data_IF_247755812848
#
_entry.id   IF_247755812848
#
_cell.length_a   1.000
_cell.length_b   1.000
_cell.length_c   1.000
_cell.angle_alpha   90.00
_cell.angle_beta   90.00
_cell.angle_gamma   90.00
#
_symmetry.space_group_name_H-M   'P 1'
#
loop_
_entity.id
_entity.type
_entity.pdbx_description
1 polymer ?
#
# COMPACT_ATOMS: atom_id res chain seq x y z
N UNK A 1 -32.99 5.14 -16.53
CA UNK A 1 -33.40 4.19 -15.39
C UNK A 1 -32.09 4.08 -14.31
N UNK A 2 -32.10 4.82 -13.27
CA UNK A 2 -30.85 4.55 -12.85
C UNK A 2 -31.36 3.72 -11.71
N UNK A 3 -30.89 2.32 -11.72
CA UNK A 3 -30.57 1.34 -10.59
C UNK A 3 -30.49 2.08 -9.25
N UNK A 4 -30.97 2.25 -8.11
CA UNK A 4 -30.59 2.59 -6.97
C UNK A 4 -29.74 1.70 -6.58
N UNK A 5 -28.40 1.80 -6.87
CA UNK A 5 -27.15 1.03 -6.01
C UNK A 5 -27.60 1.27 -4.29
N UNK A 6 -28.27 0.34 -3.90
CA UNK A 6 -28.00 0.15 -2.52
C UNK A 6 -26.60 -0.04 -2.26
N UNK A 7 -26.50 0.78 -0.66
CA UNK A 7 -25.03 0.56 -0.56
C UNK A 7 -24.44 -0.50 0.43
N UNK A 8 -23.53 -1.10 -0.62
CA UNK A 8 -22.50 -2.07 -0.20
C UNK A 8 -22.36 -2.34 1.46
N UNK A 9 -23.14 -3.52 2.80
CA UNK A 9 -23.29 -3.16 3.83
C UNK A 9 -21.77 -3.06 4.69
N UNK A 10 -20.63 -4.02 3.83
CA UNK A 10 -19.66 -4.41 4.49
C UNK A 10 -18.93 -2.98 4.15
N UNK A 11 -18.96 -2.24 2.55
CA UNK A 11 -18.51 -1.13 3.10
C UNK A 11 -18.80 -0.28 4.03
N UNK A 12 -19.89 0.32 4.07
CA UNK A 12 -20.47 0.82 5.07
C UNK A 12 -19.97 0.56 6.63
N UNK A 13 -19.61 -0.44 7.06
CA UNK A 13 -19.54 -0.82 8.12
C UNK A 13 -17.32 -1.08 8.20
N UNK A 14 -17.30 -1.50 7.11
CA UNK A 14 -15.52 -1.21 6.85
C UNK A 14 -15.60 0.72 6.98
N UNK A 15 -15.88 1.41 6.61
CA UNK A 15 -16.02 3.10 6.49
C UNK A 15 -16.37 3.41 7.99
N UNK A 16 -17.10 3.02 8.63
CA UNK A 16 -17.36 2.96 10.28
C UNK A 16 -16.46 2.98 10.88
N UNK A 17 -15.95 1.71 10.89
CA UNK A 17 -14.51 1.41 11.46
C UNK A 17 -13.10 2.20 11.18
N UNK A 18 -13.28 2.50 9.85
CA UNK A 18 -12.05 3.51 10.22
C UNK A 18 -12.18 4.97 10.15
N UNK A 19 -13.28 5.47 10.44
CA UNK A 19 -13.76 6.67 11.02
C UNK A 19 -13.48 6.48 12.45
N UNK A 20 -13.76 5.40 13.21
CA UNK A 20 -13.62 5.03 14.62
C UNK A 20 -11.86 5.18 14.98
N UNK A 21 -10.85 4.96 13.58
CA UNK A 21 -9.87 4.89 13.86
C UNK A 21 -8.85 6.27 13.55
N UNK A 22 -9.76 7.44 12.07
CA UNK A 22 -9.57 8.60 12.60
C UNK A 22 -9.61 9.33 14.00
N UNK A 23 -10.80 8.64 14.53
CA UNK A 23 -10.95 9.57 16.24
C UNK A 23 -10.24 9.16 16.85
N UNK A 24 -9.07 8.20 16.52
CA UNK A 24 -8.50 7.45 16.98
C UNK A 24 -8.29 6.26 18.33
N UNK A 25 -10.13 5.76 18.06
CA UNK A 25 -10.47 4.37 18.65
C UNK A 25 -9.43 3.43 18.68
N UNK A 26 -8.82 3.07 19.24
CA UNK A 26 -7.74 1.71 19.43
C UNK A 26 -8.22 0.37 20.17
N UNK A 27 -9.25 0.76 20.79
CA UNK A 27 -9.02 -0.52 22.20
C UNK A 27 -9.66 -2.11 20.99
N UNK A 28 -9.20 -3.03 21.38
CA UNK A 28 -9.32 -4.42 21.08
C UNK A 28 -10.65 -4.68 20.55
N UNK A 29 -11.87 -4.34 21.63
CA UNK A 29 -13.35 -4.53 21.31
C UNK A 29 -13.42 -4.03 20.62
N UNK A 30 -13.16 -2.58 20.02
CA UNK A 30 -13.37 -1.97 18.35
C UNK A 30 -13.48 -2.88 17.39
N UNK A 31 -11.81 -3.79 17.43
CA UNK A 31 -11.94 -4.76 16.54
C UNK A 31 -12.26 -5.91 16.66
N UNK A 32 -12.89 -6.87 17.44
CA UNK A 32 -13.75 -7.29 18.16
C UNK A 32 -14.95 -7.17 17.61
N UNK A 33 -15.55 -6.41 17.55
CA UNK A 33 -16.99 -5.97 16.74
C UNK A 33 -17.29 -5.59 15.35
N UNK A 34 -16.10 -5.52 14.89
CA UNK A 34 -15.49 -5.36 12.95
C UNK A 34 -14.99 -6.74 12.30
N UNK A 35 -14.70 -7.77 13.58
CA UNK A 35 -13.93 -8.88 12.99
C UNK A 35 -14.24 -9.74 11.80
N UNK A 36 -15.55 -10.04 12.16
CA UNK A 36 -16.29 -10.68 10.58
C UNK A 36 -16.60 -10.20 9.49
N UNK A 37 -16.40 -8.37 9.74
CA UNK A 37 -15.34 -8.23 7.68
C UNK A 37 -14.62 -7.98 7.79
N UNK A 38 -13.53 -7.57 9.17
CA UNK A 38 -12.36 -7.04 9.06
C UNK A 38 -11.39 -8.13 8.57
N UNK A 39 -11.81 -10.00 8.39
CA UNK A 39 -10.97 -10.61 8.30
C UNK A 39 -11.44 -11.86 7.13
N UNK A 40 -12.84 -10.60 6.21
CA UNK A 40 -13.31 -11.15 4.77
C UNK A 40 -13.11 -10.40 3.74
N UNK A 41 -12.75 -9.07 3.82
CA UNK A 41 -13.19 -7.87 3.22
C UNK A 41 -11.99 -8.15 1.80
N UNK A 42 -12.35 -7.77 0.34
CA UNK A 42 -11.73 -7.97 -0.63
C UNK A 42 -10.97 -6.85 -0.75
N UNK A 43 -9.81 -6.90 -1.49
CA UNK A 43 -9.17 -5.16 -1.97
C UNK A 43 -10.34 -4.25 -2.59
N UNK A 44 -11.38 -4.68 -2.94
CA UNK A 44 -12.37 -3.66 -3.48
C UNK A 44 -13.18 -3.06 -2.54
N UNK A 45 -13.32 -3.44 -1.85
CA UNK A 45 -14.23 -3.00 -0.65
C UNK A 45 -13.62 -2.28 0.53
N UNK A 46 -12.50 -2.93 0.65
CA UNK A 46 -11.29 -1.74 1.34
C UNK A 46 -10.99 -0.85 0.54
N UNK A 47 -11.04 -0.96 -1.02
CA UNK A 47 -10.81 0.35 -1.73
C UNK A 47 -11.85 1.41 -1.87
N UNK A 48 -13.15 1.04 -2.11
CA UNK A 48 -14.13 1.69 -1.53
C UNK A 48 -14.18 2.78 -0.12
N UNK A 49 -14.01 2.00 0.75
CA UNK A 49 -14.19 2.38 2.54
C UNK A 49 -13.05 3.30 2.29
N UNK A 50 -11.75 3.04 1.61
CA UNK A 50 -10.78 4.14 1.50
C UNK A 50 -11.16 5.23 1.00
N UNK A 51 -11.88 5.03 -0.11
CA UNK A 51 -12.47 6.29 -0.70
C UNK A 51 -13.13 7.43 -0.15
N UNK A 52 -14.18 6.44 0.70
CA UNK A 52 -15.26 7.50 1.37
C UNK A 52 -14.97 8.26 2.33
N UNK A 53 -13.72 7.60 3.03
CA UNK A 53 -12.97 8.09 3.95
C UNK A 53 -12.04 9.35 3.58
N UNK A 54 -11.32 9.63 3.01
CA UNK A 54 -10.10 10.39 2.33
C UNK A 54 -10.34 11.23 0.89
N UNK A 55 -11.62 10.56 0.26
CA UNK A 55 -12.47 12.11 -0.37
C UNK A 55 -13.00 13.12 0.11
N UNK A 56 -13.18 12.93 1.33
CA UNK A 56 -13.95 13.68 2.20
C UNK A 56 -12.54 15.20 3.13
N UNK A 57 -11.41 14.28 2.81
CA UNK A 57 -10.49 14.98 4.17
C UNK A 57 -9.86 16.00 3.15
N UNK A 58 -9.62 17.43 4.24
CA UNK A 58 -8.76 18.35 3.89
C UNK A 58 -7.52 18.06 3.46
N UNK A 59 -7.29 17.38 4.50
CA UNK A 59 -5.49 16.59 4.22
C UNK A 59 -5.30 15.29 4.16
N UNK A 60 -5.41 14.51 3.17
CA UNK A 60 -5.31 13.13 3.10
C UNK A 60 -3.90 12.33 4.08
N UNK A 61 -2.52 13.43 4.09
CA UNK A 61 -1.86 12.69 4.90
C UNK A 61 -1.78 12.87 6.36
N UNK A 62 -2.89 13.42 7.13
CA UNK A 62 -3.59 13.47 8.50
C UNK A 62 -4.28 12.14 8.46
N UNK A 63 -4.33 11.80 7.70
CA UNK A 63 -5.16 10.31 7.99
C UNK A 63 -4.31 8.70 7.78
N UNK A 64 -2.74 9.35 7.60
CA UNK A 64 -1.49 8.35 7.24
C UNK A 64 -1.53 7.02 8.21
N UNK A 65 -1.48 7.59 9.70
CA UNK A 65 -1.69 6.66 10.52
C UNK A 65 -3.08 6.02 10.89
N UNK A 66 -4.21 6.20 10.66
CA UNK A 66 -5.75 5.82 10.96
C UNK A 66 -5.89 4.34 9.91
N UNK A 67 -5.04 5.16 8.46
CA UNK A 67 -5.15 4.90 7.27
C UNK A 67 -4.06 2.76 7.49
N UNK A 68 -3.12 3.27 7.87
CA UNK A 68 -1.73 2.09 8.35
C UNK A 68 -2.30 1.32 9.36
N UNK A 69 -3.34 1.56 10.48
CA UNK A 69 -3.87 0.57 11.53
C UNK A 69 -5.25 0.16 10.63
N UNK A 70 -5.97 0.14 9.79
CA UNK A 70 -6.68 0.03 8.85
C UNK A 70 -6.39 -1.12 8.16
N UNK A 71 -5.48 -0.78 7.12
CA UNK A 71 -4.65 -2.22 6.00
C UNK A 71 -3.93 -2.66 7.05
N UNK A 72 -3.41 -2.89 8.33
CA UNK A 72 -3.15 -3.75 8.90
C UNK A 72 -4.35 -4.61 9.70
N UNK A 73 -5.60 -4.06 10.02
CA UNK A 73 -6.59 -4.48 10.71
C UNK A 73 -7.11 -5.98 9.65
N UNK A 74 -6.97 -5.70 8.57
CA UNK A 74 -7.44 -6.10 7.09
C UNK A 74 -6.15 -7.45 6.60
N UNK A 75 -5.04 -7.45 7.24
CA UNK A 75 -3.89 -8.17 6.40
C UNK A 75 -4.47 -9.64 6.25
N UNK A 76 -5.39 -10.65 7.44
CA UNK A 76 -5.53 -11.69 7.41
C UNK A 76 -6.92 -11.39 5.75
N UNK A 77 -7.41 -11.04 5.64
CA UNK A 77 -8.81 -10.83 4.70
C UNK A 77 -7.68 -10.61 3.38
N UNK A 78 -7.05 -9.52 3.40
CA UNK A 78 -6.07 -9.05 2.30
C UNK A 78 -5.09 -9.97 1.79
N UNK A 79 -4.24 -10.68 2.76
CA UNK A 79 -3.32 -12.04 2.29
C UNK A 79 -3.78 -13.23 1.77
N UNK A 80 -5.34 -13.68 2.24
CA UNK A 80 -6.15 -14.64 1.99
C UNK A 80 -6.61 -15.06 0.46
N UNK A 81 -6.70 -13.43 -0.06
CA UNK A 81 -7.71 -13.01 -1.18
C UNK A 81 -6.94 -13.25 -2.37
N UNK A 82 -7.77 -14.46 -3.26
CA UNK A 82 -6.96 -14.85 -4.50
C UNK A 82 -6.63 -13.56 -5.47
N UNK A 83 -5.19 -13.32 -5.53
CA UNK A 83 -4.85 -12.11 -6.51
C UNK A 83 -5.19 -12.65 -7.76
N UNK A 84 -5.47 -11.31 -8.74
CA UNK A 84 -5.38 -11.76 -10.32
C UNK A 84 -4.58 -11.93 -10.79
N UNK A 85 -4.43 -12.82 -11.92
CA UNK A 85 -3.23 -12.99 -13.22
C UNK A 85 -2.95 -11.95 -14.01
N UNK A 86 -2.19 -11.12 -13.56
CA UNK A 86 -1.73 -9.96 -14.61
C UNK A 86 -1.23 -10.44 -15.85
N UNK A 87 -1.75 -10.26 -17.33
CA UNK A 87 -1.08 -10.56 -18.21
C UNK A 87 0.10 -10.59 -18.48
N UNK A 88 1.05 -11.25 -19.50
CA UNK A 88 2.75 -11.01 -19.79
C UNK A 88 2.63 -9.86 -20.43
N UNK A 89 3.21 -8.88 -20.25
CA UNK A 89 3.71 -7.81 -21.06
C UNK A 89 2.42 -6.71 -20.82
N UNK A 90 1.69 -7.10 -20.21
CA UNK A 90 0.74 -5.70 -19.31
C UNK A 90 1.24 -4.90 -18.70
N UNK A 91 0.92 -3.86 -18.80
CA UNK A 91 1.56 -2.15 -17.44
C UNK A 91 1.62 -3.43 -15.83
N UNK A 92 0.34 -3.40 -15.16
CA UNK A 92 -0.03 -4.57 -14.09
C UNK A 92 1.23 -5.60 -14.05
N UNK A 93 1.88 -6.36 -14.79
CA UNK A 93 2.74 -7.67 -15.23
C UNK A 93 4.02 -7.00 -14.73
N UNK A 94 4.38 -5.85 -15.34
CA UNK A 94 5.58 -5.53 -15.25
C UNK A 94 5.80 -4.25 -13.96
N UNK A 95 4.40 -3.84 -13.33
CA UNK A 95 4.81 -3.12 -12.24
C UNK A 95 4.72 -4.31 -10.71
N UNK A 96 4.20 -4.92 -11.17
CA UNK A 96 3.94 -6.31 -10.09
C UNK A 96 5.53 -6.76 -10.06
N UNK A 97 5.92 -7.14 -11.11
CA UNK A 97 7.22 -7.75 -11.55
C UNK A 97 8.17 -6.91 -10.53
N UNK A 98 8.50 -5.19 -10.65
CA UNK A 98 8.95 -4.62 -10.28
C UNK A 98 9.37 -3.91 -8.34
N UNK A 99 7.79 -3.99 -8.26
CA UNK A 99 7.58 -4.34 -6.95
C UNK A 99 8.06 -6.06 -6.07
N UNK A 100 8.12 -6.93 -6.58
CA UNK A 100 8.69 -8.43 -6.23
C UNK A 100 9.80 -8.07 -5.77
N UNK A 101 10.93 -7.22 -6.85
CA UNK A 101 12.46 -7.27 -7.12
C UNK A 101 12.37 -6.23 -6.01
N UNK A 102 11.47 -5.18 -5.64
CA UNK A 102 11.83 -4.09 -4.34
C UNK A 102 12.11 -4.98 -3.24
N UNK A 103 10.51 -6.20 -3.06
CA UNK A 103 10.18 -6.76 -2.17
C UNK A 103 11.80 -7.70 -1.68
N UNK A 104 12.63 -8.25 -2.93
CA UNK A 104 13.76 -8.82 -2.67
C UNK A 104 15.06 -8.20 -2.23
N UNK A 105 14.95 -6.71 -2.70
CA UNK A 105 16.11 -5.71 -2.16
C UNK A 105 15.15 -5.51 -1.19
N UNK A 106 14.33 -5.29 0.12
CA UNK A 106 14.00 -4.93 1.19
C UNK A 106 14.46 -5.97 2.23
N UNK A 107 14.20 -7.44 1.63
CA UNK A 107 14.64 -8.36 2.62
C UNK A 107 16.23 -8.38 2.75
N UNK A 108 16.68 -8.27 1.83
CA UNK A 108 18.39 -7.72 1.60
C UNK A 108 18.57 -6.80 2.99
N UNK A 109 18.09 -5.64 2.97
CA UNK A 109 18.45 -4.41 3.94
C UNK A 109 17.99 -4.85 4.96
N UNK A 110 16.70 -5.43 5.54
CA UNK A 110 16.13 -6.11 6.49
C UNK A 110 17.59 -7.49 6.83
N UNK A 111 18.02 -7.73 6.49
CA UNK A 111 19.33 -8.97 7.00
C UNK A 111 20.50 -7.92 7.34
N UNK A 112 20.63 -7.53 6.40
CA UNK A 112 21.83 -6.65 6.66
C UNK A 112 21.63 -5.61 7.88
N UNK A 113 20.61 -5.65 8.66
CA UNK A 113 20.32 -4.45 9.09
C UNK A 113 20.17 -5.29 10.51
N UNK A 114 19.77 -6.23 10.66
CA UNK A 114 19.87 -7.42 11.68
C UNK A 114 20.96 -7.96 12.01
N UNK A 115 21.91 -8.10 11.03
CA UNK A 115 23.51 -8.33 11.30
C UNK A 115 24.14 -7.71 11.77
N UNK A 116 24.24 -6.57 11.92
CA UNK A 116 24.94 -4.81 12.16
C UNK A 116 24.33 -4.59 13.81
N UNK A 117 22.63 -5.10 13.42
CA UNK A 117 22.18 -4.94 14.96
C UNK A 117 23.18 -5.71 16.55
N UNK A 118 23.27 -7.24 15.40
CA UNK A 118 23.81 -7.81 16.24
C UNK A 118 25.01 -7.86 16.75
N UNK A 119 25.99 -7.15 15.69
CA UNK A 119 27.09 -7.55 15.80
C UNK A 119 27.74 -5.93 16.51
N UNK A 120 27.07 -5.22 17.00
CA UNK A 120 27.21 -3.98 17.63
C UNK A 120 28.27 -3.24 16.67
N UNK A 121 28.22 -3.34 15.02
CA UNK A 121 28.76 -3.02 14.50
C UNK A 121 28.15 -1.04 14.04
N UNK A 122 29.22 -0.19 14.49
CA UNK A 122 28.47 1.36 14.19
C UNK A 122 29.32 1.89 13.10
N UNK A 123 29.14 0.46 11.95
CA UNK A 123 29.47 0.90 10.29
C UNK A 123 28.35 0.31 9.46
N UNK A 124 27.46 1.79 9.09
CA UNK A 124 26.22 1.30 8.30
C UNK A 124 26.96 1.71 6.94
N UNK A 125 28.17 1.40 6.49
CA UNK A 125 28.40 1.98 5.10
C UNK A 125 27.61 1.11 4.46
N UNK A 126 27.59 -0.59 4.47
CA UNK A 126 27.01 -1.32 3.92
C UNK A 126 25.59 -1.01 3.30
N UNK A 127 24.25 -0.64 4.53
CA UNK A 127 23.42 -0.33 4.70
C UNK A 127 23.26 0.69 3.32
N UNK A 128 24.11 1.70 3.94
CA UNK A 128 24.25 3.07 3.09
C UNK A 128 24.32 2.66 1.61
N UNK A 129 25.13 2.08 1.09
CA UNK A 129 25.41 1.94 0.29
C UNK A 129 24.34 0.93 -0.89
N UNK A 130 23.98 -0.08 -0.10
CA UNK A 130 22.62 -0.72 -0.58
C UNK A 130 21.67 0.40 -1.02
N UNK A 131 21.00 0.84 -0.11
CA UNK A 131 19.85 2.24 -0.24
C UNK A 131 20.70 2.55 -1.41
N UNK A 132 21.54 3.43 -1.03
CA UNK A 132 21.74 4.62 -2.70
C UNK A 132 22.54 3.90 -4.27
N UNK A 133 22.09 2.67 -4.20
CA UNK A 133 22.73 1.72 -5.10
C UNK A 133 21.13 1.71 -5.53
N UNK A 134 20.15 1.40 -5.21
CA UNK A 134 18.96 1.04 -5.67
C UNK A 134 18.01 1.90 -6.15
N UNK A 135 17.97 2.20 -7.18
CA UNK A 135 17.60 3.39 -8.06
C UNK A 135 16.46 2.86 -8.68
N UNK A 136 16.26 1.56 -8.35
CA UNK A 136 14.70 0.90 -8.96
C UNK A 136 13.45 1.71 -7.79
N UNK A 137 13.53 1.65 -6.46
CA UNK A 137 12.56 2.33 -5.94
C UNK A 137 11.70 3.49 -6.85
N UNK A 138 12.46 4.43 -6.71
CA UNK A 138 12.33 6.22 -7.60
C UNK A 138 11.80 5.62 -9.04
N UNK A 139 12.30 4.78 -9.74
CA UNK A 139 12.21 4.29 -11.14
C UNK A 139 10.62 3.99 -11.02
N UNK A 140 10.43 2.81 -10.26
CA UNK A 140 9.19 2.59 -9.92
C UNK A 140 7.86 3.24 -9.86
N UNK A 141 8.16 4.21 -8.70
CA UNK A 141 7.09 5.15 -8.19
C UNK A 141 6.85 6.14 -9.35
N UNK A 142 8.04 6.51 -10.39
CA UNK A 142 7.92 7.34 -11.28
C UNK A 142 6.86 6.80 -12.38
N UNK A 143 7.28 5.86 -12.94
CA UNK A 143 6.44 4.79 -13.92
C UNK A 143 5.28 4.89 -12.92
N UNK A 144 4.48 4.37 -11.71
CA UNK A 144 3.33 4.57 -10.98
C UNK A 144 2.28 6.09 -11.25
N UNK A 145 3.45 7.09 -10.76
CA UNK A 145 2.72 8.19 -11.17
C UNK A 145 2.26 8.79 -12.54
N UNK A 146 2.87 8.42 -13.61
CA UNK A 146 3.02 8.66 -14.69
C UNK A 146 1.96 8.11 -16.01
N UNK A 147 2.00 6.44 -15.06
CA UNK A 147 1.11 5.62 -16.18
C UNK A 147 0.50 4.70 -15.48
N UNK A 148 0.40 4.48 -14.20
CA UNK A 148 -0.87 3.67 -13.38
C UNK A 148 -1.77 4.63 -12.94
N UNK A 149 -1.36 5.57 -12.32
CA UNK A 149 -2.65 6.63 -11.55
C UNK A 149 -3.07 7.35 -12.58
N UNK A 150 -2.76 7.67 -14.11
CA UNK A 150 -4.29 8.56 -14.67
C UNK A 150 -4.77 7.57 -15.36
N UNK A 151 -4.04 6.71 -15.47
CA UNK A 151 -5.11 5.42 -16.36
C UNK A 151 -5.97 4.93 -14.77
N UNK A 152 -5.90 4.49 -13.61
CA UNK A 152 -7.13 4.52 -12.93
C UNK A 152 -7.71 5.74 -12.54
N UNK A 153 -6.95 6.81 -12.17
CA UNK A 153 -8.15 7.69 -12.10
C UNK A 153 -9.31 7.91 -13.18
N UNK A 154 -8.82 7.99 -14.10
CA UNK A 154 -9.85 7.82 -15.46
C UNK A 154 -10.74 6.65 -15.45
N UNK A 155 -10.55 5.57 -14.70
CA UNK A 155 -11.25 4.82 -14.59
C UNK A 155 -12.66 4.31 -14.10
N UNK A 156 -12.02 4.46 -12.84
CA UNK A 156 -13.04 4.37 -12.00
C UNK A 156 -12.88 6.14 -10.71
N UNK A 157 -14.23 6.21 -10.43
CA UNK A 157 -14.67 7.33 -9.44
C UNK A 157 -14.04 7.21 -7.73
N UNK A 158 -13.67 6.00 -7.52
CA UNK A 158 -12.81 5.24 -6.44
C UNK A 158 -11.63 5.50 -6.25
N UNK A 159 -10.60 6.50 -6.40
CA UNK A 159 -9.53 6.59 -6.57
C UNK A 159 -8.48 7.39 -5.60
N UNK A 160 -9.37 8.00 -4.84
CA UNK A 160 -8.71 9.11 -3.87
C UNK A 160 -7.74 8.23 -2.70
N UNK A 161 -7.13 7.01 -2.84
CA UNK A 161 -5.75 6.34 -2.45
C UNK A 161 -4.71 6.86 -2.83
N UNK A 162 -4.65 7.20 -3.83
CA UNK A 162 -3.67 7.44 -4.87
C UNK A 162 -2.66 8.88 -4.58
N UNK A 163 -3.93 9.55 -3.94
CA UNK A 163 -2.99 11.19 -3.45
C UNK A 163 -2.34 10.58 -2.33
N UNK A 164 -2.89 9.36 -1.33
CA UNK A 164 -2.19 9.17 0.01
C UNK A 164 -0.53 9.02 -0.09
N UNK A 165 -0.64 7.40 -1.36
CA UNK A 165 0.24 6.59 -1.81
C UNK A 165 1.34 7.66 -2.34
N UNK A 166 0.89 9.12 -2.82
CA UNK A 166 1.94 9.73 -3.77
C UNK A 166 2.48 10.70 -2.27
N UNK A 167 1.73 10.85 -1.86
CA UNK A 167 2.70 11.44 -0.17
C UNK A 167 3.44 10.48 0.09
N UNK A 168 3.23 9.52 0.39
CA UNK A 168 3.83 8.00 1.30
C UNK A 168 5.59 8.00 0.44
N UNK A 169 5.32 7.89 -0.70
CA UNK A 169 6.06 7.98 -2.02
C UNK A 169 7.35 9.12 -1.91
N UNK A 170 6.87 10.13 -1.81
CA UNK A 170 7.76 11.71 -1.86
C UNK A 170 8.81 11.22 -0.05
N UNK A 171 7.75 10.84 1.09
CA UNK A 171 8.49 10.55 2.32
C UNK A 171 9.44 9.52 2.01
N UNK A 172 8.95 8.40 1.12
CA UNK A 172 10.18 7.35 1.67
C UNK A 172 11.51 7.69 0.88
N UNK A 173 11.00 8.58 -0.67
CA UNK A 173 12.49 9.41 -1.45
C UNK A 173 12.69 10.16 -0.54
N UNK A 174 12.62 10.98 0.27
CA UNK A 174 13.20 11.77 1.36
C UNK A 174 13.92 10.93 2.32
N UNK A 175 13.19 10.10 2.53
CA UNK A 175 14.13 9.24 3.79
C UNK A 175 15.11 8.63 2.69
N UNK A 176 15.41 7.95 1.72
CA UNK A 176 16.32 7.49 1.08
C UNK A 176 17.17 8.50 1.08
N UNK A 177 17.11 9.96 0.79
CA UNK A 177 18.05 10.87 0.44
C UNK A 177 18.88 11.05 1.46
N UNK A 178 17.97 10.82 2.85
CA UNK A 178 18.68 11.53 3.84
C UNK A 178 19.67 9.94 4.63
N UNK A 179 19.12 8.40 4.02
CA UNK A 179 19.91 7.66 4.55
C UNK A 179 21.71 7.87 3.48
N UNK A 180 21.45 8.39 2.05
CA UNK A 180 22.31 8.10 1.13
C UNK A 180 23.15 9.53 1.72
N UNK A 181 22.75 10.59 2.42
CA UNK A 181 23.34 11.71 2.97
C UNK A 181 24.01 11.64 3.97
N UNK A 182 23.59 10.45 4.85
CA UNK A 182 24.42 10.39 6.74
C UNK A 182 25.53 10.38 6.46
N UNK A 183 26.11 10.89 7.07
CA UNK A 183 27.28 11.20 7.73
C UNK A 183 27.62 11.76 9.02
N UNK A 184 26.44 11.90 9.92
CA UNK A 184 26.30 11.64 11.42
C UNK A 184 27.60 10.54 12.10
N UNK A 185 28.16 11.00 13.27
CA UNK A 185 28.05 9.98 14.19
C UNK A 185 27.61 9.30 15.01
N UNK A 186 26.11 9.82 15.25
CA UNK A 186 24.86 9.64 15.63
C UNK A 186 23.97 8.22 14.89
N UNK A 187 24.55 7.20 15.32
CA UNK A 187 23.89 5.98 14.61
C UNK A 187 22.98 5.68 15.08
N UNK A 188 21.98 6.08 16.45
CA UNK A 188 20.52 5.99 16.39
C UNK A 188 20.03 6.81 15.77
N UNK A 189 20.99 8.38 15.01
CA UNK A 189 19.52 8.99 14.20
C UNK A 189 19.80 8.04 12.81
N UNK A 190 20.96 7.39 12.71
CA UNK A 190 20.86 6.56 11.39
C UNK A 190 20.19 5.61 11.43
N UNK A 191 19.71 4.90 11.90
CA UNK A 191 18.24 3.96 12.63
C UNK A 191 17.13 4.46 11.99
N UNK A 192 17.23 5.58 13.15
CA UNK A 192 15.76 6.17 13.09
C UNK A 192 15.33 6.67 11.56
N UNK A 193 16.21 7.05 10.49
CA UNK A 193 16.03 7.30 9.39
C UNK A 193 16.28 6.09 8.14
N UNK A 194 16.96 5.64 8.55
CA UNK A 194 17.09 4.09 7.84
C UNK A 194 15.70 3.05 8.03
N UNK A 195 15.02 3.18 9.08
CA UNK A 195 13.68 2.07 9.30
C UNK A 195 12.48 3.36 8.96
N UNK A 196 12.55 4.53 8.86
CA UNK A 196 11.63 5.60 8.40
C UNK A 196 11.57 4.74 6.82
N UNK A 197 12.47 4.66 6.10
CA UNK A 197 12.69 4.55 4.08
C UNK A 197 12.06 3.31 4.21
N UNK A 198 12.76 1.88 5.53
CA UNK A 198 12.48 0.92 4.85
C UNK A 198 10.78 0.65 5.56
N UNK A 199 10.48 1.09 6.33
CA UNK A 199 9.06 0.95 6.56
C UNK A 199 7.81 1.58 5.25
N UNK A 200 8.37 2.98 5.27
CA UNK A 200 7.50 3.52 3.67
C UNK A 200 7.55 2.36 2.62
N UNK A 201 8.65 2.05 2.25
CA UNK A 201 8.72 1.25 0.78
C UNK A 201 7.56 -0.31 1.53
N UNK A 202 8.00 -0.63 2.34
CA UNK A 202 7.06 -2.15 2.63
C UNK A 202 6.02 -1.79 2.81
N UNK A 203 5.00 -0.47 3.29
CA UNK A 203 3.89 0.00 3.16
C UNK A 203 3.25 0.05 1.54
N UNK A 204 4.09 0.70 0.98
CA UNK A 204 3.40 1.01 -0.33
C UNK A 204 3.61 -0.18 -1.35
N UNK A 205 4.68 -0.81 -0.69
CA UNK A 205 4.93 -2.37 -1.46
C UNK A 205 3.54 -3.45 -1.01
N UNK A 206 3.28 -3.19 0.01
CA UNK A 206 2.31 -4.05 0.43
C UNK A 206 0.67 -3.57 -0.63
N UNK A 207 0.59 -2.02 0.06
CA UNK A 207 -0.65 -1.57 -0.78
C UNK A 207 -0.79 -1.61 -1.99
N UNK A 208 0.00 -1.89 -3.13
CA UNK A 208 0.40 -2.15 -3.97
C UNK A 208 0.04 -3.41 -4.44
N UNK A 209 1.00 -4.67 -4.10
CA UNK A 209 0.12 -5.37 -4.56
C UNK A 209 -1.21 -6.53 -3.95
N UNK A 210 -1.47 -5.61 -2.86
CA UNK A 210 -2.71 -6.63 -2.50
C UNK A 210 -4.12 -5.23 -2.33
N UNK A 211 -3.71 -4.14 -3.29
CA UNK A 211 -4.90 -3.32 -3.01
C UNK A 211 -5.29 -2.63 -4.16
N UNK A 212 -3.85 -2.28 -4.77
CA UNK A 212 -4.34 -0.96 -5.63
C UNK A 212 -4.20 -2.12 -6.75
N UNK A 213 -3.24 -3.23 -7.46
CA UNK A 213 -2.77 -3.45 -8.43
C UNK A 213 -4.22 -4.43 -8.66
N UNK A 214 -4.99 -5.63 -7.99
CA UNK A 214 -6.14 -5.98 -7.99
C UNK A 214 -7.36 -4.99 -8.48
N UNK A 215 -7.54 -3.64 -7.99
CA UNK A 215 -8.46 -2.57 -7.97
C UNK A 215 -8.34 -2.27 -9.32
N UNK A 216 -6.88 -1.54 -9.79
CA UNK A 216 -6.78 -0.99 -11.05
C UNK A 216 -6.93 -1.82 -12.19
N UNK A 217 -6.73 -3.78 -11.84
CA UNK A 217 -6.81 -4.55 -13.11
C UNK A 217 -8.28 -4.61 -12.84
N UNK A 218 -9.19 -4.62 -12.21
CA UNK A 218 -10.30 -4.77 -12.24
C UNK A 218 -11.21 -3.63 -12.92
N UNK A 219 -10.83 -2.32 -12.72
CA UNK A 219 -11.00 -1.36 -13.82
C UNK A 219 -10.81 -0.58 -14.96
N UNK A 220 -9.46 -1.36 -15.20
CA UNK A 220 -8.57 -1.32 -16.44
C UNK A 220 -9.15 -2.32 -17.41
N UNK A 221 -9.21 -3.75 -16.64
CA UNK A 221 -9.38 -4.87 -17.72
C UNK A 221 -10.67 -5.03 -18.65
N UNK A 222 -10.64 -5.05 -19.79
CA UNK A 222 -11.90 -5.50 -20.55
C UNK A 222 -13.28 -6.42 -19.98
N UNK A 223 -14.22 -5.76 -20.17
CA UNK A 223 -15.30 -7.19 -19.25
C UNK A 223 -15.07 -8.06 -19.70
N UNK A 224 -14.42 -8.72 -20.66
CA UNK A 224 -14.58 -9.75 -20.96
C UNK A 224 -13.55 -10.54 -19.92
N UNK A 225 -12.16 -9.98 -19.92
CA UNK A 225 -10.99 -10.87 -18.96
C UNK A 225 -11.86 -10.50 -17.65
N UNK A 226 -12.48 -9.80 -17.55
CA UNK A 226 -12.65 -9.44 -15.92
C UNK A 226 -13.71 -10.43 -15.72
N UNK A 227 -14.32 -11.14 -16.65
CA UNK A 227 -15.77 -12.50 -16.31
C UNK A 227 -15.14 -13.35 -16.44
N UNK A 228 -13.59 -13.56 -16.89
CA UNK A 228 -13.18 -15.37 -17.06
C UNK A 228 -12.51 -15.11 -15.49
N UNK A 229 -11.78 -14.36 -15.15
CA UNK A 229 -10.99 -13.97 -13.79
C UNK A 229 -11.57 -14.33 -12.36
N UNK A 230 -11.61 -15.63 -11.94
CA UNK A 230 -12.28 -15.65 -10.69
C UNK A 230 -12.08 -15.09 -9.42
N UNK A 231 -10.57 -14.47 -9.53
CA UNK A 231 -10.84 -13.45 -8.37
C UNK A 231 -11.86 -11.83 -8.86
N UNK A 232 -11.77 -11.97 -9.53
CA UNK A 232 -12.83 -10.32 -10.18
C UNK A 232 -14.11 -11.05 -10.28
N UNK A 233 -14.99 -12.18 -9.93
CA UNK A 233 -15.88 -12.60 -9.94
C UNK A 233 -17.08 -11.93 -8.85
N UNK A 234 -16.56 -11.63 -7.37
CA UNK A 234 -17.14 -11.42 -6.20
C UNK A 234 -17.87 -10.53 -6.24
N UNK A 235 -18.26 -9.43 -6.65
CA UNK A 235 -19.49 -8.19 -6.43
C UNK A 235 -20.43 -8.19 -7.48
N UNK A 236 -20.74 -9.00 -8.14
CA UNK A 236 -21.98 -9.08 -9.26
C UNK A 236 -23.18 -9.60 -9.01
N UNK A 237 -22.55 -9.87 -7.74
CA UNK A 237 -24.69 -10.64 -7.28
C UNK A 237 -24.66 -9.40 -6.32
#
# INVERSE_FOLDING_TARGET
MELLKHPNPTVLRLTEYLTLLVKGTTEKRTYDSYADILETATPFEVNSALDAVLSKAEDVTSLTTATARFIRSLGKALESYPLPAYPQGSLLAELEKENEAIGAMTRKLQEEGRKLQKGMGTDVSVLKGLVTSFTLVREHYVRLQNELFPLFEQSTAEHACVKLMWSIQDTALAYQKAVASFTADDIAAFWRVYSQFYFNVEVLRYREHYILFPVAFRSLAPNEQARENPALRGVFS
#
